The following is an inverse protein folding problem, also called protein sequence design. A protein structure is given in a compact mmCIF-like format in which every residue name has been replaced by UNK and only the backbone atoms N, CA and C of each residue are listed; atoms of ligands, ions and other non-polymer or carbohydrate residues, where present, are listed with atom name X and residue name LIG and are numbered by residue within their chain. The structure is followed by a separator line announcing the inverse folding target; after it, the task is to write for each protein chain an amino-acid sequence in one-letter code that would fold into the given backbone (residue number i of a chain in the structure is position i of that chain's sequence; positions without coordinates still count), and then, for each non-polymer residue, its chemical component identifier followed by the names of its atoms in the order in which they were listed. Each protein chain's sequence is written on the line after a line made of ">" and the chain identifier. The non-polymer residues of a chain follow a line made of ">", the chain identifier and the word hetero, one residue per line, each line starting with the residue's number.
data_IF_226996915075
#
_entry.id   IF_226996915075
#
_cell.length_a   1.000
_cell.length_b   1.000
_cell.length_c   1.000
_cell.angle_alpha   90.00
_cell.angle_beta   90.00
_cell.angle_gamma   90.00
#
_symmetry.space_group_name_H-M   'P 1'
#
loop_
_entity.id
_entity.type
_entity.pdbx_description
1 polymer ?
#
# COMPACT_ATOMS: atom_id res chain seq x y z
N UNK A 1 23.78 -28.65 -43.14
CA UNK A 1 22.56 -28.53 -43.22
C UNK A 1 22.50 -27.40 -42.37
N UNK A 2 22.09 -26.54 -42.58
CA UNK A 2 21.99 -25.12 -41.89
C UNK A 2 20.61 -25.40 -41.58
N UNK A 3 20.15 -25.22 -40.42
CA UNK A 3 18.70 -25.43 -39.07
C UNK A 3 18.86 -24.29 -39.32
N UNK A 4 17.60 -23.27 -40.05
CA UNK A 4 17.15 -21.86 -39.77
C UNK A 4 17.38 -21.04 -38.71
N UNK A 5 18.11 -20.17 -38.25
CA UNK A 5 18.78 -19.27 -37.28
C UNK A 5 17.59 -18.46 -37.04
N UNK A 6 16.80 -18.69 -37.29
CA UNK A 6 15.21 -18.32 -36.92
C UNK A 6 14.86 -18.17 -35.37
N UNK A 7 16.03 -17.10 -34.49
CA UNK A 7 15.72 -16.80 -33.24
C UNK A 7 14.93 -15.96 -33.36
N UNK A 8 13.39 -16.75 -32.92
CA UNK A 8 12.41 -15.38 -32.82
C UNK A 8 12.78 -14.08 -31.48
N UNK A 9 13.09 -13.26 -32.70
CA UNK A 9 13.31 -11.94 -32.30
C UNK A 9 11.75 -11.01 -31.61
N UNK A 10 11.56 -11.85 -30.60
CA UNK A 10 9.90 -11.39 -30.06
C UNK A 10 10.45 -9.72 -29.45
N UNK A 11 9.56 -9.25 -30.30
CA UNK A 11 9.81 -7.69 -30.08
C UNK A 11 9.18 -7.49 -28.66
N UNK A 12 9.73 -6.95 -27.85
CA UNK A 12 9.09 -6.12 -26.30
C UNK A 12 7.73 -5.54 -26.40
N UNK A 13 7.89 -4.76 -27.46
CA UNK A 13 6.94 -3.81 -27.43
C UNK A 13 5.43 -3.46 -28.28
N UNK A 14 5.70 -5.42 -29.11
CA UNK A 14 4.43 -5.39 -29.78
C UNK A 14 3.29 -5.52 -29.05
N UNK A 15 3.32 -6.24 -27.74
CA UNK A 15 2.11 -6.26 -26.92
C UNK A 15 2.41 -4.86 -26.16
N UNK A 16 1.61 -4.21 -26.91
CA UNK A 16 1.57 -3.07 -25.94
C UNK A 16 0.68 -2.68 -24.35
N UNK A 17 0.07 -3.87 -24.67
CA UNK A 17 -0.35 -3.75 -22.72
C UNK A 17 0.38 -3.87 -21.94
N UNK A 18 1.51 -5.00 -21.78
CA UNK A 18 2.54 -4.61 -20.78
C UNK A 18 2.99 -3.64 -21.00
N UNK A 19 2.99 -2.63 -21.23
CA UNK A 19 3.88 -1.56 -21.03
C UNK A 19 3.01 -0.44 -20.32
N UNK A 20 2.91 0.52 -19.61
CA UNK A 20 2.56 1.88 -19.31
C UNK A 20 1.94 2.51 -20.48
N UNK A 21 0.48 2.89 -20.70
CA UNK A 21 0.17 3.53 -21.69
C UNK A 21 0.86 4.96 -21.94
N UNK A 22 1.32 5.60 -20.38
CA UNK A 22 2.21 6.93 -20.07
C UNK A 22 3.35 6.70 -19.08
N UNK A 23 4.46 5.81 -19.28
CA UNK A 23 5.07 5.80 -18.60
C UNK A 23 5.84 6.68 -18.46
N UNK A 24 6.74 7.09 -16.93
CA UNK A 24 7.86 7.74 -16.57
C UNK A 24 8.53 7.70 -17.70
N UNK A 25 9.62 8.51 -18.04
CA UNK A 25 10.89 8.26 -18.78
C UNK A 25 11.73 9.84 -18.65
N UNK A 26 13.04 9.68 -18.69
CA UNK A 26 14.29 10.07 -18.33
C UNK A 26 15.41 10.08 -19.01
N UNK A 27 16.28 11.31 -19.07
CA UNK A 27 17.95 10.88 -19.38
C UNK A 27 18.20 10.14 -18.51
N UNK A 28 18.15 10.22 -17.23
CA UNK A 28 18.52 9.61 -15.83
C UNK A 28 17.85 8.67 -15.35
N UNK A 29 18.04 8.31 -13.35
CA UNK A 29 17.03 7.27 -13.14
C UNK A 29 16.05 8.32 -12.35
N UNK A 30 15.78 9.42 -12.26
CA UNK A 30 14.68 10.07 -11.67
C UNK A 30 13.44 10.41 -12.12
N UNK A 31 13.14 9.49 -12.96
CA UNK A 31 11.55 9.59 -13.24
C UNK A 31 11.18 10.69 -13.78
N UNK A 32 11.68 11.81 -14.19
CA UNK A 32 11.00 13.42 -14.53
C UNK A 32 9.69 14.00 -15.30
N UNK A 33 9.59 12.83 -16.35
CA UNK A 33 8.90 13.14 -17.31
C UNK A 33 7.71 12.20 -17.65
N UNK A 34 6.49 12.51 -17.85
CA UNK A 34 5.50 11.45 -18.39
C UNK A 34 5.21 11.51 -19.82
N UNK A 35 4.90 11.09 -20.55
CA UNK A 35 4.74 10.63 -22.01
C UNK A 35 4.28 9.48 -22.79
N UNK A 36 3.99 9.70 -24.00
CA UNK A 36 3.46 8.48 -24.58
C UNK A 36 4.44 7.68 -24.88
N UNK A 37 3.80 6.07 -24.59
CA UNK A 37 4.91 5.14 -24.79
C UNK A 37 6.05 5.01 -26.03
N UNK A 38 5.23 5.81 -27.02
CA UNK A 38 6.24 5.82 -28.61
C UNK A 38 7.15 6.60 -28.53
N UNK A 39 7.11 8.29 -27.27
CA UNK A 39 8.02 8.79 -27.37
C UNK A 39 9.19 8.63 -25.70
N UNK A 40 7.99 7.81 -25.05
CA UNK A 40 9.65 7.46 -23.62
C UNK A 40 10.17 6.44 -24.58
N UNK A 41 9.71 5.72 -25.46
CA UNK A 41 10.66 4.79 -26.39
C UNK A 41 12.04 5.61 -26.47
N UNK A 42 12.30 6.92 -26.62
CA UNK A 42 13.17 7.50 -27.24
C UNK A 42 14.55 8.15 -26.21
N UNK A 43 14.17 7.79 -24.66
CA UNK A 43 14.50 8.06 -23.94
C UNK A 43 15.59 6.90 -23.31
N UNK A 44 16.33 7.15 -22.31
CA UNK A 44 17.44 5.72 -22.44
C UNK A 44 16.60 5.41 -20.48
N UNK A 45 15.70 6.01 -19.90
CA UNK A 45 15.09 5.02 -18.82
C UNK A 45 13.62 5.20 -19.32
N UNK A 46 13.37 4.39 -18.70
CA UNK A 46 11.53 4.12 -18.62
C UNK A 46 11.04 3.35 -17.79
N UNK A 47 10.05 3.48 -17.29
CA UNK A 47 8.90 2.90 -16.50
C UNK A 47 8.17 1.86 -16.93
N UNK A 48 8.52 0.59 -16.68
CA UNK A 48 8.19 -0.93 -17.06
C UNK A 48 6.67 -1.36 -16.74
N UNK A 49 6.68 -0.89 -15.50
CA UNK A 49 5.07 -1.66 -15.19
C UNK A 49 4.48 -0.66 -14.40
N UNK A 50 3.21 -0.70 -15.14
CA UNK A 50 2.53 0.32 -13.90
C UNK A 50 1.90 0.26 -13.03
N UNK A 51 1.74 1.79 -12.06
CA UNK A 51 1.80 1.66 -10.18
C UNK A 51 0.91 0.58 -9.66
N UNK A 52 -0.61 -0.22 -10.17
CA UNK A 52 -0.97 -1.45 -9.71
C UNK A 52 -0.83 -2.75 -10.24
N UNK A 53 0.25 -2.79 -11.09
CA UNK A 53 0.75 -4.20 -11.50
C UNK A 53 2.16 -4.60 -11.24
N UNK A 54 2.73 -5.52 -11.60
CA UNK A 54 3.96 -6.10 -11.66
C UNK A 54 3.89 -6.71 -12.97
N UNK A 55 4.05 -6.52 -14.22
CA UNK A 55 4.44 -7.21 -15.32
C UNK A 55 5.62 -7.93 -15.56
N UNK A 56 7.29 -6.56 -15.02
CA UNK A 56 8.02 -7.75 -14.94
C UNK A 56 8.64 -7.28 -13.57
N UNK A 57 9.83 -8.53 -13.74
CA UNK A 57 10.34 -8.36 -12.60
C UNK A 57 11.93 -7.59 -12.63
N UNK A 58 12.67 -6.54 -12.32
CA UNK A 58 13.52 -5.87 -12.88
C UNK A 58 14.70 -6.27 -11.49
N UNK A 59 15.47 -6.37 -11.91
CA UNK A 59 17.12 -6.17 -10.64
C UNK A 59 17.73 -5.44 -11.14
N UNK A 60 18.13 -4.38 -10.84
CA UNK A 60 19.25 -3.47 -10.77
C UNK A 60 20.86 -3.95 -10.21
N UNK A 61 21.56 -4.78 -11.01
CA UNK A 61 22.84 -5.39 -10.79
C UNK A 61 24.24 -4.75 -10.95
N UNK A 62 25.00 -4.01 -9.61
CA UNK A 62 25.70 -3.06 -9.98
C UNK A 62 26.77 -3.43 -10.04
N UNK A 63 27.29 -4.65 -10.53
CA UNK A 63 28.77 -5.88 -10.58
C UNK A 63 28.85 -5.60 -12.17
N UNK A 64 30.25 -5.76 -12.64
CA UNK A 64 30.72 -6.15 -13.83
C UNK A 64 30.27 -7.70 -14.63
N UNK A 65 30.10 -7.09 -15.51
CA UNK A 65 29.38 -8.33 -16.28
C UNK A 65 27.75 -8.56 -15.75
N UNK A 66 27.16 -7.83 -15.64
CA UNK A 66 25.92 -7.61 -15.29
C UNK A 66 25.06 -9.01 -15.80
N UNK A 67 25.08 -8.54 -17.21
CA UNK A 67 24.15 -9.30 -18.28
C UNK A 67 24.30 -11.05 -17.88
N UNK A 68 25.44 -11.34 -17.20
CA UNK A 68 25.87 -13.22 -17.54
C UNK A 68 25.41 -13.45 -15.94
N UNK A 69 24.66 -12.74 -14.87
CA UNK A 69 24.65 -12.82 -13.50
C UNK A 69 23.51 -13.76 -13.18
N UNK A 70 22.42 -14.36 -14.02
CA UNK A 70 21.83 -15.08 -13.95
C UNK A 70 22.58 -16.07 -13.80
N UNK A 71 23.23 -16.52 -15.21
CA UNK A 71 23.98 -17.72 -15.15
C UNK A 71 24.62 -18.08 -14.11
N UNK A 72 26.06 -17.32 -13.25
CA UNK A 72 26.50 -17.67 -12.52
C UNK A 72 25.58 -17.78 -11.18
N UNK A 73 24.17 -17.34 -10.90
CA UNK A 73 22.79 -17.53 -9.99
C UNK A 73 22.40 -19.10 -10.42
N UNK A 74 22.23 -19.63 -11.60
CA UNK A 74 21.61 -20.58 -11.82
C UNK A 74 20.50 -20.31 -11.76
N UNK A 75 20.18 -19.31 -12.44
CA UNK A 75 18.73 -19.09 -12.81
C UNK A 75 18.18 -18.97 -14.21
N UNK A 76 16.83 -18.75 -15.06
CA UNK A 76 16.79 -19.00 -16.06
C UNK A 76 17.17 -17.54 -16.51
N UNK A 77 17.58 -17.92 -18.38
CA UNK A 77 17.55 -16.66 -19.04
C UNK A 77 16.38 -15.69 -18.70
N UNK A 78 17.18 -14.26 -18.46
CA UNK A 78 15.85 -13.39 -18.39
C UNK A 78 15.96 -12.91 -20.01
N UNK A 79 14.44 -12.38 -19.42
CA UNK A 79 13.86 -11.94 -20.66
C UNK A 79 14.33 -11.00 -21.72
N UNK A 80 15.52 -9.62 -20.97
CA UNK A 80 16.08 -8.98 -21.72
C UNK A 80 17.02 -8.56 -19.91
N UNK A 81 18.33 -8.63 -20.35
CA UNK A 81 19.56 -7.66 -19.62
C UNK A 81 19.96 -6.81 -20.85
N UNK A 82 19.83 -5.35 -20.34
CA UNK A 82 19.72 -3.87 -20.80
C UNK A 82 21.09 -3.46 -19.83
N UNK A 83 22.33 -3.04 -20.27
CA UNK A 83 23.82 -2.67 -19.79
C UNK A 83 24.25 -1.61 -20.62
N UNK A 84 25.30 -1.15 -19.48
CA UNK A 84 25.87 -0.10 -19.85
C UNK A 84 26.77 -0.59 -20.65
N UNK A 85 27.49 0.44 -21.80
CA UNK A 85 28.47 -0.42 -22.55
C UNK A 85 29.83 -0.09 -21.85
N UNK A 86 30.38 1.07 -20.69
CA UNK A 86 31.55 0.95 -20.40
C UNK A 86 31.89 0.25 -19.12
N UNK A 87 30.61 0.56 -18.13
CA UNK A 87 30.39 -0.36 -16.89
C UNK A 87 30.55 -1.71 -16.83
N UNK A 88 29.54 -2.22 -17.52
CA UNK A 88 29.08 -3.67 -17.79
C UNK A 88 28.01 -3.40 -16.88
N UNK A 89 27.28 -2.42 -15.99
CA UNK A 89 26.50 -2.62 -14.49
C UNK A 89 25.04 -2.81 -15.59
N UNK A 90 23.94 -2.98 -14.92
CA UNK A 90 22.90 -3.77 -15.97
C UNK A 90 21.38 -4.26 -15.02
N UNK A 91 20.39 -4.05 -16.04
CA UNK A 91 18.88 -4.23 -15.58
C UNK A 91 18.95 -5.46 -16.30
N UNK A 92 18.62 -7.03 -15.09
CA UNK A 92 18.01 -8.37 -15.54
C UNK A 92 16.60 -7.58 -15.25
N UNK A 93 16.25 -8.96 -16.26
CA UNK A 93 14.42 -8.67 -17.10
C UNK A 93 13.71 -9.89 -16.91
N UNK A 94 12.95 -10.72 -16.23
CA UNK A 94 11.99 -11.42 -16.11
C UNK A 94 10.69 -11.41 -16.87
N UNK A 95 9.74 -11.47 -17.73
CA UNK A 95 8.44 -10.98 -17.90
C UNK A 95 7.74 -12.26 -17.13
N UNK A 96 6.12 -11.53 -16.27
CA UNK A 96 5.34 -12.77 -15.71
C UNK A 96 4.06 -13.17 -16.68
N UNK A 97 4.10 -13.89 -17.28
CA UNK A 97 3.24 -15.07 -18.55
C UNK A 97 1.39 -13.83 -17.79
N UNK A 98 1.01 -13.89 -16.39
CA UNK A 98 0.46 -13.30 -16.00
C UNK A 98 0.67 -12.64 -14.96
N UNK A 99 0.52 -11.37 -15.44
CA UNK A 99 1.11 -10.13 -14.54
C UNK A 99 0.25 -9.94 -13.25
N UNK A 100 0.77 -9.55 -11.82
CA UNK A 100 0.85 -10.03 -10.84
C UNK A 100 -0.18 -8.52 -10.30
N UNK A 101 -1.45 -8.38 -9.38
CA UNK A 101 -1.57 -6.83 -8.90
C UNK A 101 -1.41 -6.45 -7.86
N UNK A 102 -0.39 -5.35 -7.92
CA UNK A 102 0.52 -4.83 -6.66
C UNK A 102 -0.10 -3.32 -5.61
N UNK A 103 -1.06 -2.92 -6.52
CA UNK A 103 -1.57 -1.69 -5.64
C UNK A 103 -2.72 -1.77 -5.86
N UNK A 104 -3.95 -2.51 -5.53
CA UNK A 104 -5.62 -2.17 -5.87
C UNK A 104 -6.44 -2.31 -4.20
N UNK A 105 -7.44 -1.67 -4.59
CA UNK A 105 -8.62 -2.65 -2.91
C UNK A 105 -8.54 -3.86 -2.88
N UNK A 106 -9.03 -4.65 -4.26
CA UNK A 106 -8.90 -5.99 -4.62
C UNK A 106 -8.34 -6.70 -4.59
N UNK A 107 -6.99 -6.72 -4.33
CA UNK A 107 -5.43 -7.48 -4.16
C UNK A 107 -5.40 -8.53 -3.35
N UNK A 108 -5.56 -9.42 -4.10
CA UNK A 108 -5.12 -10.54 -3.43
C UNK A 108 -3.80 -10.92 -2.54
N UNK A 109 -3.76 -11.07 -1.56
CA UNK A 109 -2.29 -11.04 -0.56
C UNK A 109 -1.55 -12.28 -1.02
N UNK A 110 -1.83 -13.33 -1.53
CA UNK A 110 -0.90 -14.59 -1.70
C UNK A 110 -0.32 -14.40 -2.87
N UNK A 111 -1.03 -13.99 -4.36
CA UNK A 111 -0.02 -13.84 -5.42
C UNK A 111 1.03 -12.45 -5.11
N UNK A 112 0.60 -11.81 -4.03
CA UNK A 112 1.31 -10.37 -3.86
C UNK A 112 3.23 -11.28 -3.06
N UNK A 113 2.71 -11.93 -1.87
CA UNK A 113 3.48 -12.08 -0.96
C UNK A 113 4.30 -13.70 -1.79
N UNK A 114 4.05 -14.42 -2.90
CA UNK A 114 4.31 -15.11 -3.36
C UNK A 114 5.15 -14.77 -4.53
N UNK A 115 5.14 -13.62 -4.88
CA UNK A 115 6.11 -12.68 -6.29
C UNK A 115 7.03 -12.19 -5.17
N UNK A 116 6.64 -11.43 -4.08
CA UNK A 116 7.94 -10.89 -3.60
C UNK A 116 9.17 -11.86 -3.19
N UNK A 117 8.43 -12.85 -2.83
CA UNK A 117 9.53 -14.23 -2.62
C UNK A 117 10.25 -14.92 -3.57
N UNK A 118 9.91 -14.78 -4.46
CA UNK A 118 10.47 -15.09 -5.85
C UNK A 118 11.08 -13.72 -5.90
N UNK A 119 10.88 -13.02 -5.99
CA UNK A 119 11.95 -11.32 -6.73
C UNK A 119 12.81 -11.44 -5.32
N UNK A 120 12.44 -11.87 -3.64
CA UNK A 120 13.47 -11.33 -3.12
C UNK A 120 15.20 -12.72 -3.10
N UNK A 121 14.45 -14.04 -3.43
CA UNK A 121 15.08 -15.32 -4.07
C UNK A 121 15.72 -14.67 -5.29
N UNK A 122 15.25 -14.11 -6.02
CA UNK A 122 16.09 -13.63 -7.31
C UNK A 122 17.40 -12.74 -6.97
N UNK A 123 16.92 -11.65 -6.07
CA UNK A 123 17.57 -10.57 -5.91
C UNK A 123 18.93 -11.22 -4.82
N UNK A 124 18.68 -12.34 -3.86
CA UNK A 124 19.73 -12.28 -3.47
C UNK A 124 20.89 -13.23 -4.16
N UNK A 125 20.04 -14.09 -5.60
CA UNK A 125 21.48 -14.96 -5.91
C UNK A 125 21.89 -14.29 -7.26
N UNK A 126 21.25 -13.15 -7.55
CA UNK A 126 21.97 -11.91 -8.27
C UNK A 126 22.56 -11.08 -7.31
N UNK A 127 22.66 -10.93 -6.21
CA UNK A 127 23.51 -9.83 -5.68
C UNK A 127 23.18 -8.65 -5.88
N UNK A 128 21.73 -8.72 -6.57
CA UNK A 128 21.46 -7.20 -6.98
C UNK A 128 20.95 -6.08 -6.24
N UNK A 129 20.84 -4.98 -6.44
CA UNK A 129 20.27 -4.00 -5.37
C UNK A 129 19.23 -4.09 -4.42
N UNK A 130 19.24 -4.20 -3.43
CA UNK A 130 18.11 -4.27 -2.32
C UNK A 130 17.13 -2.97 -1.98
N UNK A 131 17.82 -1.87 -2.45
CA UNK A 131 17.11 -0.16 -2.50
C UNK A 131 16.31 -0.92 -3.58
N UNK A 132 16.60 -1.10 -4.26
CA UNK A 132 16.23 -0.59 -5.79
C UNK A 132 14.46 -0.96 -6.12
N UNK A 133 13.82 0.08 -6.15
CA UNK A 133 12.74 -0.16 -6.04
C UNK A 133 11.66 -0.71 -6.94
N UNK A 134 12.19 -0.83 -8.77
CA UNK A 134 11.52 -1.17 -9.80
C UNK A 134 10.79 -0.61 -10.68
N UNK A 135 10.99 0.89 -10.35
CA UNK A 135 10.12 2.02 -10.74
C UNK A 135 10.56 2.34 -12.31
N UNK A 136 11.75 2.02 -12.39
CA UNK A 136 12.55 3.07 -13.70
C UNK A 136 13.54 2.17 -14.01
N UNK A 137 13.97 1.57 -15.29
CA UNK A 137 14.83 0.74 -16.25
C UNK A 137 15.16 1.68 -16.94
N UNK A 138 16.49 0.76 -17.26
CA UNK A 138 17.12 0.41 -18.88
C UNK A 138 16.15 0.52 -19.74
N UNK A 139 16.20 1.64 -20.54
CA UNK A 139 15.32 1.29 -21.73
C UNK A 139 15.52 0.41 -22.80
N UNK A 140 15.18 -0.51 -23.02
CA UNK A 140 15.71 -1.71 -23.87
C UNK A 140 15.86 -1.45 -25.59
N UNK A 141 14.87 -0.03 -25.85
CA UNK A 141 15.03 0.36 -27.15
C UNK A 141 15.81 1.37 -27.19
N UNK A 142 16.92 1.67 -26.46
CA UNK A 142 16.96 2.93 -26.23
C UNK A 142 18.73 2.15 -26.69
N UNK A 143 19.38 3.62 -27.67
CA UNK A 143 20.74 2.77 -28.09
C UNK A 143 21.88 3.09 -27.61
N UNK A 144 21.71 3.48 -26.15
CA UNK A 144 23.26 3.96 -24.90
C UNK A 144 23.31 2.33 -24.64
N UNK A 145 22.05 1.58 -24.53
CA UNK A 145 22.09 0.08 -23.64
C UNK A 145 22.85 -0.55 -24.96
N UNK A 146 23.87 -1.61 -24.36
CA UNK A 146 23.74 -2.80 -24.86
C UNK A 146 22.83 -3.88 -24.61
N UNK A 147 21.75 -4.58 -25.06
CA UNK A 147 20.82 -5.15 -24.71
C UNK A 147 21.15 -6.88 -25.31
N UNK A 148 20.58 -7.34 -24.43
CA UNK A 148 20.97 -9.04 -24.96
C UNK A 148 19.30 -9.21 -24.70
N UNK A 149 19.09 -10.13 -25.53
CA UNK A 149 17.47 -10.59 -25.28
C UNK A 149 17.40 -12.07 -24.76
N UNK A 150 16.51 -12.30 -23.85
CA UNK A 150 16.61 -14.01 -24.01
C UNK A 150 15.50 -14.64 -24.99
N UNK A 151 15.24 -15.96 -24.81
CA UNK A 151 14.50 -16.93 -25.82
C UNK A 151 12.94 -16.28 -25.36
N UNK A 152 12.54 -15.93 -24.61
CA UNK A 152 11.09 -16.02 -23.63
C UNK A 152 10.98 -14.86 -23.34
N UNK A 153 9.69 -14.31 -24.12
CA UNK A 153 9.16 -12.52 -22.99
C UNK A 153 8.65 -12.97 -22.06
N UNK A 154 8.15 -13.99 -21.56
CA UNK A 154 7.25 -14.35 -20.48
C UNK A 154 8.05 -15.61 -19.79
N UNK A 155 7.57 -15.50 -18.01
CA UNK A 155 7.53 -16.92 -17.55
C UNK A 155 5.83 -16.86 -16.92
N UNK A 156 5.95 -18.35 -16.23
CA UNK A 156 4.91 -18.28 -15.08
C UNK A 156 5.75 -17.89 -14.26
N UNK A 157 4.95 -17.36 -12.53
CA UNK A 157 5.63 -17.35 -11.84
C UNK A 157 5.80 -18.49 -10.69
N UNK A 158 5.07 -19.63 -11.43
CA UNK A 158 5.63 -20.67 -10.38
C UNK A 158 6.97 -21.29 -11.15
N UNK A 159 7.10 -20.91 -12.83
CA UNK A 159 8.25 -21.97 -13.28
C UNK A 159 9.54 -20.70 -12.74
N UNK A 160 9.05 -19.49 -12.22
CA UNK A 160 10.76 -18.73 -11.74
C UNK A 160 10.40 -19.79 -10.38
N UNK A 161 9.94 -19.86 -9.59
CA UNK A 161 9.78 -20.07 -8.19
C UNK A 161 10.68 -21.18 -8.25
N UNK A 162 10.77 -22.17 -8.85
CA UNK A 162 11.40 -23.78 -9.32
C UNK A 162 12.47 -23.30 -9.43
N UNK A 163 13.24 -22.49 -9.48
CA UNK A 163 14.44 -21.93 -9.66
C UNK A 163 15.56 -21.77 -8.68
N UNK A 164 14.51 -21.56 -7.21
CA UNK A 164 15.09 -20.73 -6.45
C UNK A 164 14.15 -21.44 -5.00
N UNK A 165 15.53 -21.19 -3.94
CA UNK A 165 14.66 -21.90 -2.38
C UNK A 165 13.94 -21.18 -1.66
N UNK A 166 12.55 -21.10 -1.81
CA UNK A 166 11.54 -20.84 -1.49
C UNK A 166 11.32 -21.19 0.29
N UNK A 167 11.15 -20.17 0.99
CA UNK A 167 10.55 -20.29 2.40
C UNK A 167 9.34 -21.54 2.83
N UNK A 168 9.68 -22.92 3.25
CA UNK A 168 8.28 -23.59 3.43
C UNK A 168 6.88 -23.16 4.21
N UNK A 169 7.11 -21.53 4.33
CA UNK A 169 5.82 -20.68 5.39
C UNK A 169 7.34 -19.16 4.67
N UNK A 170 6.45 -18.90 4.09
CA UNK A 170 6.26 -17.31 3.68
C UNK A 170 5.91 -16.45 4.49
N UNK A 171 7.08 -15.98 5.67
CA UNK A 171 6.47 -15.05 7.23
C UNK A 171 5.34 -14.60 6.59
N UNK A 172 4.48 -14.52 7.29
CA UNK A 172 3.78 -13.33 7.34
C UNK A 172 3.89 -11.81 7.95
N UNK A 173 5.25 -11.95 7.59
CA UNK A 173 5.49 -10.53 7.53
C UNK A 173 4.86 -9.79 6.43
N UNK A 174 4.92 -7.98 7.33
CA UNK A 174 4.44 -7.18 6.64
C UNK A 174 4.90 -6.67 5.64
N UNK A 175 4.70 -6.53 4.21
CA UNK A 175 5.48 -5.99 3.18
C UNK A 175 6.89 -5.41 3.36
N UNK A 176 6.82 -4.52 4.49
CA UNK A 176 7.28 -3.39 5.42
C UNK A 176 8.67 -3.68 5.35
N UNK A 177 8.26 -5.29 6.11
CA UNK A 177 9.79 -5.39 6.71
C UNK A 177 10.73 -6.69 5.63
N UNK A 178 10.01 -6.51 4.14
CA UNK A 178 10.94 -7.06 3.00
C UNK A 178 11.16 -5.70 2.19
N UNK A 179 10.86 -4.88 2.48
CA UNK A 179 11.51 -3.68 1.64
C UNK A 179 10.61 -3.18 0.96
N UNK A 180 9.52 -3.71 0.47
CA UNK A 180 8.16 -3.64 -0.54
C UNK A 180 7.41 -2.50 0.48
N UNK A 181 6.77 -1.79 -0.21
CA UNK A 181 5.53 -0.88 0.49
C UNK A 181 6.17 0.06 1.32
N UNK A 182 7.45 0.12 1.82
CA UNK A 182 8.40 0.93 2.60
C UNK A 182 7.63 2.73 2.70
N UNK A 183 7.43 3.42 1.02
CA UNK A 183 7.05 4.03 1.22
C UNK A 183 5.76 4.48 1.12
N UNK A 184 4.87 3.40 1.39
CA UNK A 184 3.19 3.51 1.74
C UNK A 184 3.14 3.16 3.58
N UNK A 185 4.32 2.13 3.65
CA UNK A 185 4.11 2.26 5.50
C UNK A 185 4.61 3.85 6.00
N UNK A 186 5.33 4.44 5.37
CA UNK A 186 5.81 5.67 6.03
C UNK A 186 4.26 6.45 5.46
N UNK A 187 3.90 6.67 4.47
CA UNK A 187 3.22 7.54 4.05
C UNK A 187 2.04 7.11 4.42
N UNK A 188 1.26 5.71 4.67
CA UNK A 188 0.51 5.26 5.71
C UNK A 188 0.04 5.76 6.99
N UNK A 189 1.32 5.76 7.57
CA UNK A 189 1.58 6.36 9.20
C UNK A 189 1.29 7.62 9.19
N UNK A 190 2.47 8.61 8.17
CA UNK A 190 2.24 10.00 8.57
C UNK A 190 0.72 10.57 8.01
N UNK A 191 0.00 10.07 7.08
CA UNK A 191 -1.03 10.77 6.72
C UNK A 191 -1.95 10.49 7.78
N UNK A 192 -1.98 9.54 8.83
CA UNK A 192 -2.83 9.12 9.97
C UNK A 192 -2.40 9.90 11.59
N UNK A 193 -1.22 10.33 11.18
CA UNK A 193 -1.10 11.23 12.16
C UNK A 193 -1.12 13.06 11.69
N UNK A 194 -0.96 13.04 10.37
CA UNK A 194 -1.39 14.35 9.73
C UNK A 194 -2.71 14.60 10.24
N UNK A 195 -3.55 14.19 9.70
CA UNK A 195 -5.08 14.27 10.13
C UNK A 195 -5.20 14.56 11.67
N UNK A 196 -4.23 13.85 12.43
CA UNK A 196 -4.86 14.54 14.06
C UNK A 196 -3.82 15.46 14.68
N UNK A 197 -3.08 15.99 13.86
CA UNK A 197 -2.23 17.17 14.04
C UNK A 197 -2.48 18.66 13.24
N UNK A 198 -3.81 18.06 12.03
CA UNK A 198 -3.37 19.34 11.26
C UNK A 198 -4.42 20.71 11.60
N UNK A 199 -5.22 20.46 12.25
CA UNK A 199 -6.18 21.89 12.95
C UNK A 199 -5.14 22.41 13.98
N UNK A 200 -4.40 21.98 14.60
CA UNK A 200 -3.22 23.05 15.41
C UNK A 200 -2.37 23.68 14.28
N UNK A 201 -2.06 23.29 13.29
CA UNK A 201 -1.15 23.95 12.55
C UNK A 201 -1.99 24.85 11.29
N UNK A 202 -3.47 24.81 11.41
CA UNK A 202 -4.20 25.10 10.48
C UNK A 202 -4.89 26.47 11.12
N UNK A 203 -5.32 26.36 12.01
CA UNK A 203 -6.00 26.94 13.01
C UNK A 203 -5.54 27.90 14.05
N UNK A 204 -4.13 27.40 14.93
CA UNK A 204 -3.85 28.04 15.41
C UNK A 204 -2.22 28.78 15.09
N UNK A 205 -1.59 27.98 14.59
CA UNK A 205 -0.54 28.26 13.78
C UNK A 205 -0.29 29.55 12.53
N UNK A 206 -1.26 28.38 11.90
CA UNK A 206 -1.63 29.28 10.31
C UNK A 206 -0.46 29.49 9.42
N UNK A 207 0.83 28.49 9.16
CA UNK A 207 1.72 28.61 8.42
C UNK A 207 1.66 27.15 8.07
N UNK A 208 1.91 27.01 6.93
CA UNK A 208 2.04 26.02 5.78
C UNK A 208 3.79 25.63 5.63
N UNK A 209 4.34 26.72 5.72
CA UNK A 209 6.03 26.00 5.87
C UNK A 209 6.58 25.05 7.17
N UNK A 210 5.86 25.91 8.25
CA UNK A 210 5.66 24.89 9.78
C UNK A 210 5.60 23.55 9.43
N UNK A 211 4.58 23.18 8.89
CA UNK A 211 3.20 21.90 8.85
C UNK A 211 4.01 21.49 8.15
N UNK A 212 4.67 21.60 6.82
CA UNK A 212 5.71 21.02 5.98
C UNK A 212 6.87 20.67 6.46
N UNK A 213 7.60 21.30 7.64
CA UNK A 213 8.85 21.06 8.33
C UNK A 213 8.40 20.01 8.81
N UNK A 214 7.42 19.71 10.10
CA UNK A 214 6.92 19.16 10.59
C UNK A 214 6.64 17.73 10.27
N UNK A 215 5.65 17.76 9.17
CA UNK A 215 5.70 16.60 8.51
C UNK A 215 6.76 15.86 7.98
N UNK A 216 8.10 16.85 7.38
CA UNK A 216 8.77 16.07 7.23
C UNK A 216 9.66 15.75 8.44
N UNK A 217 9.96 16.05 9.29
CA UNK A 217 10.42 15.27 10.33
C UNK A 217 10.13 14.70 11.07
N UNK A 218 8.61 13.88 10.98
CA UNK A 218 7.78 13.05 11.74
C UNK A 218 7.98 12.33 10.73
N UNK A 219 7.90 12.03 9.19
CA UNK A 219 8.42 11.07 8.00
C UNK A 219 9.61 10.98 8.19
N UNK A 220 10.72 11.31 8.29
CA UNK A 220 12.23 11.15 8.65
C UNK A 220 12.21 10.26 9.83
N UNK A 221 12.06 10.38 11.20
CA UNK A 221 11.68 9.64 12.23
C UNK A 221 10.58 8.41 12.48
N UNK A 222 10.12 8.32 11.40
CA UNK A 222 9.27 7.01 10.91
C UNK A 222 10.14 5.71 9.63
N UNK A 223 11.14 6.49 9.19
CA UNK A 223 11.71 5.64 8.20
C UNK A 223 12.84 5.75 8.55
N UNK A 224 13.09 6.45 9.92
CA UNK A 224 14.57 5.77 11.33
C UNK A 224 14.08 4.74 11.79
N UNK A 225 13.07 3.86 12.02
CA UNK A 225 12.27 2.56 12.04
C UNK A 225 12.49 1.84 11.38
N UNK A 226 12.85 1.81 10.37
CA UNK A 226 12.64 1.25 8.80
C UNK A 226 14.04 0.54 9.53
N UNK A 227 13.96 -0.79 8.71
CA UNK A 227 15.27 -1.65 9.13
C UNK A 227 16.03 -1.21 7.56
N UNK A 228 15.43 -0.92 6.29
CA UNK A 228 16.22 -0.52 5.40
C UNK A 228 15.91 1.01 4.68
N UNK A 229 16.30 2.15 5.35
CA UNK A 229 15.42 3.33 5.35
C UNK A 229 15.48 3.97 3.92
N UNK A 230 14.64 4.97 3.44
CA UNK A 230 14.19 5.25 2.42
C UNK A 230 15.36 5.98 2.17
N UNK A 231 15.66 6.65 0.87
CA UNK A 231 16.63 7.95 0.58
C UNK A 231 15.99 9.06 1.33
N UNK A 232 16.08 10.28 1.73
CA UNK A 232 15.79 11.25 2.19
C UNK A 232 15.12 12.29 1.26
N UNK A 233 15.16 12.14 -0.11
CA UNK A 233 14.72 13.22 -1.46
C UNK A 233 12.97 11.88 -1.19
N UNK A 234 13.66 10.68 -1.01
CA UNK A 234 11.87 10.14 -1.34
C UNK A 234 11.00 10.48 -0.39
N UNK A 235 11.59 10.20 1.45
CA UNK A 235 10.98 10.84 2.42
C UNK A 235 10.41 12.08 1.90
N UNK A 236 10.96 13.10 1.99
CA UNK A 236 10.54 14.74 1.74
C UNK A 236 9.62 14.18 0.70
N UNK A 237 9.02 13.69 -0.35
CA UNK A 237 8.11 13.66 -1.42
C UNK A 237 7.05 13.39 -0.83
N UNK A 238 7.20 11.86 0.22
CA UNK A 238 5.74 11.59 0.80
C UNK A 238 5.52 12.80 1.71
N UNK A 239 6.47 13.41 2.73
CA UNK A 239 5.82 14.37 3.64
C UNK A 239 5.44 15.71 3.02
N UNK A 240 5.99 16.29 1.56
CA UNK A 240 5.72 17.02 0.98
C UNK A 240 3.66 17.28 -0.20
N UNK A 241 3.84 15.39 -0.22
CA UNK A 241 2.40 15.09 -0.91
C UNK A 241 1.22 15.16 0.06
N UNK A 242 1.81 14.56 1.28
CA UNK A 242 0.65 14.53 2.77
C UNK A 242 0.36 15.92 3.28
N UNK A 243 1.51 16.72 3.17
CA UNK A 243 1.43 18.07 3.88
C UNK A 243 0.52 18.80 2.89
N UNK A 244 0.42 18.91 1.74
CA UNK A 244 0.05 19.52 0.61
C UNK A 244 -1.70 19.52 0.87
N UNK A 245 -2.07 18.00 0.66
CA UNK A 245 -3.16 17.52 0.89
C UNK A 245 -3.62 17.62 2.11
N UNK A 246 -2.91 17.73 3.05
CA UNK A 246 -4.32 17.82 4.35
C UNK A 246 -4.30 19.50 4.34
N UNK A 247 -3.25 20.50 3.73
CA UNK A 247 -3.63 21.66 3.96
C UNK A 247 -4.81 22.02 3.31
N UNK A 248 -4.78 21.51 1.77
CA UNK A 248 -5.86 22.12 0.35
C UNK A 248 -7.44 21.36 0.72
N UNK A 249 -7.16 19.88 1.13
CA UNK A 249 -8.19 19.24 0.79
C UNK A 249 -8.63 18.33 2.01
N UNK A 250 -8.20 18.43 3.19
CA UNK A 250 -8.82 17.93 4.88
C UNK A 250 -9.34 18.81 4.94
N UNK A 251 -10.89 17.96 5.13
CA UNK A 251 -12.20 18.61 5.90
C UNK A 251 -12.24 18.18 7.26
N UNK A 252 -11.91 18.72 7.96
CA UNK A 252 -11.83 19.22 9.39
C UNK A 252 -12.96 18.50 10.04
N UNK A 253 -14.31 19.42 9.71
CA UNK A 253 -15.62 19.05 9.74
C UNK A 253 -16.06 17.81 9.67
N UNK A 254 -16.03 17.90 8.48
CA UNK A 254 -16.48 16.32 7.77
C UNK A 254 -15.39 14.97 8.46
N UNK A 255 -14.35 15.28 8.93
CA UNK A 255 -13.56 14.36 10.04
C UNK A 255 -14.23 14.17 11.23
N UNK A 256 -14.26 15.29 11.97
CA UNK A 256 -15.18 15.71 13.07
C UNK A 256 -16.30 14.97 13.46
N UNK A 257 -17.32 15.28 12.50
CA UNK A 257 -18.88 14.64 12.08
C UNK A 257 -18.55 12.88 12.23
N UNK A 258 -17.75 12.19 11.52
CA UNK A 258 -17.14 11.00 11.86
C UNK A 258 -16.50 9.99 12.93
N UNK A 259 -15.72 10.93 13.14
CA UNK A 259 -15.37 10.72 14.37
C UNK A 259 -16.06 10.49 16.00
N UNK A 260 -16.95 11.80 16.01
CA UNK A 260 -18.13 12.04 16.84
C UNK A 260 -19.21 10.48 16.32
N UNK A 261 -19.55 10.23 15.55
CA UNK A 261 -20.33 9.11 15.30
C UNK A 261 -20.14 7.90 15.55
N UNK A 262 -18.44 7.51 15.24
CA UNK A 262 -18.06 6.62 15.45
C UNK A 262 -17.70 6.25 16.94
N UNK A 263 -17.62 7.78 17.71
CA UNK A 263 -17.79 6.98 19.22
C UNK A 263 -18.68 7.11 19.90
N UNK A 264 -19.66 7.76 19.38
CA UNK A 264 -21.55 7.28 19.96
C UNK A 264 -21.58 6.05 19.71
N UNK A 265 -21.31 5.73 18.55
CA UNK A 265 -21.47 4.14 18.14
C UNK A 265 -20.91 3.06 19.08
N UNK A 266 -19.30 3.70 18.94
CA UNK A 266 -18.87 2.43 20.19
C UNK A 266 -19.13 2.67 21.51
N UNK A 267 -19.66 3.96 21.98
CA UNK A 267 -20.25 4.13 23.29
C UNK A 267 -21.35 2.91 23.43
N UNK A 268 -22.40 3.15 22.51
CA UNK A 268 -23.89 2.06 22.35
C UNK A 268 -23.30 0.53 22.76
N UNK A 269 -22.24 0.29 21.93
CA UNK A 269 -21.53 -1.22 22.42
C UNK A 269 -20.91 -1.31 23.24
N UNK A 270 -20.24 -0.90 23.75
CA UNK A 270 -19.90 -0.88 25.53
C UNK A 270 -20.70 -1.03 25.92
N UNK A 271 -21.70 0.03 26.04
CA UNK A 271 -22.77 -0.61 26.64
C UNK A 271 -23.93 -1.52 26.93
N UNK A 272 -23.98 -1.97 25.43
CA UNK A 272 -24.53 -3.24 25.52
C UNK A 272 -24.31 -4.36 25.98
N UNK A 273 -22.56 -4.43 26.05
CA UNK A 273 -21.69 -5.32 26.07
C UNK A 273 -21.49 -5.70 27.86
N UNK A 274 -21.87 -4.40 28.43
CA UNK A 274 -21.25 -4.47 29.96
C UNK A 274 -22.45 -4.40 30.68
N UNK A 275 -23.86 -4.10 29.89
CA UNK A 275 -24.72 -4.12 30.71
C UNK A 275 -26.11 -4.91 29.78
N UNK A 276 -26.20 -5.79 29.01
CA UNK A 276 -26.75 -5.86 28.29
C UNK A 276 -27.59 -5.75 27.63
N UNK A 277 -29.00 -6.24 26.97
CA UNK A 277 -30.15 -5.12 26.34
C UNK A 277 -30.99 -4.99 27.46
N UNK A 278 -31.46 -3.77 27.87
CA UNK A 278 -32.17 -4.20 29.39
C UNK A 278 -33.68 -3.48 28.39
N UNK A 279 -33.77 -3.76 27.43
CA UNK A 279 -35.68 -3.37 26.65
C UNK A 279 -36.49 -4.20 27.58
N UNK A 280 -35.99 -5.64 27.46
CA UNK A 280 -37.08 -6.58 28.41
C UNK A 280 -37.55 -6.60 29.48
N UNK A 281 -36.25 -6.02 30.25
CA UNK A 281 -36.58 -5.53 31.73
C UNK A 281 -37.10 -3.99 31.71
N UNK A 282 -36.98 -3.50 30.77
CA UNK A 282 -37.88 -1.89 30.89
C UNK A 282 -39.03 -2.19 30.29
N UNK A 283 -39.45 -2.96 29.56
CA UNK A 283 -40.64 -3.32 29.36
C UNK A 283 -41.07 -3.73 30.34
N UNK A 284 -41.08 -4.58 31.05
CA UNK A 284 -41.73 -5.36 32.44
C UNK A 284 -41.75 -4.29 33.89
N UNK A 285 -40.50 -3.60 33.62
CA UNK A 285 -40.66 -2.11 34.63
C UNK A 285 -41.91 -1.98 34.34
N UNK A 286 -42.54 -1.49 32.76
CA UNK A 286 -43.40 -0.42 32.84
C UNK A 286 -44.72 -1.05 32.90
N UNK A 287 -44.75 -2.63 33.00
CA UNK A 287 -45.93 -3.23 33.27
C UNK A 287 -46.12 -3.53 34.45
N UNK A 288 -45.63 -3.81 35.26
CA UNK A 288 -45.74 -3.90 36.56
C UNK A 288 -45.84 -2.71 37.04
N UNK A 289 -45.46 -1.71 36.73
CA UNK A 289 -45.79 0.15 37.36
C UNK A 289 -46.90 0.36 37.13
N UNK A 290 -47.70 -0.11 35.61
CA UNK A 290 -49.11 0.02 35.45
C UNK A 290 -49.76 -0.51 36.33
N UNK A 291 -49.44 -2.19 36.93
CA UNK A 291 -50.27 -2.94 37.39
C UNK A 291 -50.42 -2.65 38.91
N UNK A 292 -49.68 -1.17 39.29
CA UNK A 292 -49.44 -0.77 40.79
C UNK A 292 -48.84 -1.37 41.36
N UNK A 293 -47.89 -2.19 41.43
CA UNK A 293 -46.46 -2.79 41.95
C UNK A 293 -45.63 -1.20 42.61
N UNK A 294 -45.53 -1.29 43.85
CA UNK A 294 -44.17 -0.24 44.37
C UNK A 294 -43.06 -0.38 43.33
N UNK A 295 -42.57 0.60 42.94
CA UNK A 295 -41.05 0.74 42.83
C UNK A 295 -39.80 -0.07 43.51
N UNK A 296 -39.98 -0.19 44.48
CA UNK A 296 -39.32 -1.00 45.24
C UNK A 296 -39.42 -2.46 44.84
N UNK A 297 -40.54 -2.86 44.44
CA UNK A 297 -40.80 -4.05 44.59
C UNK A 297 -40.46 -5.04 42.53
N UNK A 298 -40.68 -3.87 42.12
CA UNK A 298 -40.50 -4.27 41.01
C UNK A 298 -38.76 -4.03 40.66
N UNK A 299 -38.07 -3.05 41.37
CA UNK A 299 -36.58 -3.23 41.49
C UNK A 299 -36.14 -4.34 41.78
N UNK A 300 -36.66 -4.93 42.71
CA UNK A 300 -35.85 -6.37 43.47
C UNK A 300 -36.42 -7.21 42.46
N UNK A 301 -37.74 -7.21 41.56
CA UNK A 301 -38.07 -8.43 40.80
C UNK A 301 -37.35 -8.35 39.84
N UNK A 302 -36.95 -7.64 39.27
CA UNK A 302 -36.02 -7.08 38.20
C UNK A 302 -34.20 -7.41 38.35
N UNK A 303 -33.72 -7.44 39.33
CA UNK A 303 -32.53 -7.36 40.10
C UNK A 303 -31.79 -6.27 39.54
N UNK A 304 -32.52 -4.97 39.58
CA UNK A 304 -31.57 -3.72 39.62
C UNK A 304 -32.20 -2.67 40.61
N UNK A 305 -31.04 -1.49 40.52
CA UNK A 305 -31.32 -0.64 41.73
C UNK A 305 -32.43 0.25 41.77
N UNK A 306 -32.87 0.87 42.52
CA UNK A 306 -34.06 1.46 42.52
C UNK A 306 -34.19 3.12 41.71
N UNK A 307 -32.80 3.08 41.55
CA UNK A 307 -32.09 4.36 40.86
C UNK A 307 -32.40 4.14 39.42
N UNK A 308 -31.88 3.08 38.97
CA UNK A 308 -31.80 2.83 37.63
C UNK A 308 -33.35 2.91 37.08
N UNK A 309 -34.03 1.62 37.77
CA UNK A 309 -35.82 2.02 37.89
C UNK A 309 -36.29 2.77 37.61
N UNK A 310 -36.24 3.83 38.52
CA UNK A 310 -36.48 5.50 38.70
C UNK A 310 -36.40 5.84 37.33
N UNK A 311 -35.13 6.05 36.40
CA UNK A 311 -34.54 6.18 35.40
C UNK A 311 -35.35 6.11 34.15
N UNK A 312 -35.71 4.68 34.17
CA UNK A 312 -36.27 3.78 32.91
C UNK A 312 -37.70 4.58 33.21
N UNK A 313 -38.26 4.40 34.21
CA UNK A 313 -39.82 4.87 34.26
C UNK A 313 -40.05 6.52 33.94
N UNK A 314 -38.78 7.23 34.61
CA UNK A 314 -38.91 8.76 33.66
C UNK A 314 -38.86 9.45 32.18
N UNK A 315 -37.65 8.43 31.94
CA UNK A 315 -37.85 8.60 30.47
C UNK A 315 -39.07 8.46 29.36
N UNK A 316 -39.77 7.27 30.24
CA UNK A 316 -40.82 6.69 29.53
C UNK A 316 -42.42 7.82 29.61
N UNK A 317 -42.21 8.79 31.19
CA UNK A 317 -42.86 9.38 31.35
C UNK A 317 -42.65 11.01 30.29
N UNK A 318 -41.89 11.79 30.10
CA UNK A 318 -41.71 12.34 28.81
C UNK A 318 -42.34 12.89 27.33
N UNK A 319 -42.78 11.13 27.28
CA UNK A 319 -43.33 10.90 26.02
C UNK A 319 -45.19 11.32 26.04
N UNK A 320 -45.51 11.77 26.74
CA UNK A 320 -46.92 12.07 27.03
C UNK A 320 -47.31 13.83 26.75
N UNK A 321 -47.21 14.15 25.20
CA UNK A 321 -47.94 15.05 24.92
C UNK A 321 -49.49 15.09 24.54
N UNK A 322 -50.59 15.46 25.46
CA UNK A 322 -51.74 15.42 25.50
C UNK A 322 -52.05 16.37 24.31
N UNK A 323 -51.85 16.22 22.82
CA UNK A 323 -52.78 16.76 22.35
C UNK A 323 -54.03 16.12 21.87
N UNK A 324 -55.17 16.95 22.86
CA UNK A 324 -56.30 16.51 22.17
C UNK A 324 -57.09 17.25 23.47
N UNK A 325 -57.42 18.53 22.98
CA UNK A 325 -59.14 18.71 23.07
C UNK A 325 -59.02 19.96 22.25
#
# INVERSE_FOLDING_TARGET
>A
MLANNEQLNLDLFEDAHRWPRKPYCSADKTASSIRTLQHALKHPYIQANPPHLRVWSIFDVDQPAAALAWEKGNLPPPTWAAVDRQSTKGHLVWGLSVPVLVDSPDMRQEPMRYLCAVEEAFRAKLEADSGYAGLMTKNPAHPLWRVLRGPRLAYELGELAEWVDLPKHLPKRKPEEIGLGRNVTVFEWLRQYAYRNIRHYKHNVRNFVLWQSHLNGKALERNGDLLVPLAGNEVWHIAKSVSKWTWHKFDLAASDARFSALQSHRGKQAMLKRWGDNEDKQASARLMAASGMTQRAIAAELGVTDRTLRNWLKASGNNHNPAIQ
#
